data_IF_271834185448
#
_entry.id   IF_271834185448
#
_cell.length_a   1.000
_cell.length_b   1.000
_cell.length_c   1.000
_cell.angle_alpha   90.00
_cell.angle_beta   90.00
_cell.angle_gamma   90.00
#
_symmetry.space_group_name_H-M   'P 1'
#
loop_
_entity.id
_entity.type
_entity.pdbx_description
1 polymer ?
#
# COMPACT_ATOMS: atom_id res chain seq x y z
N UNK A 1 15.79 13.38 -7.28
CA UNK A 1 14.73 12.18 -7.40
C UNK A 1 13.41 12.71 -8.16
N UNK A 2 12.88 11.33 -9.04
CA UNK A 2 11.90 11.78 -9.89
C UNK A 2 10.73 11.63 -9.30
N UNK A 3 9.57 11.71 -9.61
CA UNK A 3 9.02 12.20 -9.17
C UNK A 3 7.74 10.37 -8.42
N UNK A 4 8.16 9.91 -9.60
CA UNK A 4 7.40 8.00 -8.80
C UNK A 4 8.71 7.52 -7.64
N UNK A 5 10.02 8.03 -7.51
CA UNK A 5 10.68 7.73 -6.79
C UNK A 5 10.67 8.22 -5.80
N UNK A 6 10.08 9.67 -5.87
CA UNK A 6 9.18 10.17 -4.27
C UNK A 6 8.47 9.58 -3.93
N UNK A 7 7.34 9.00 -4.73
CA UNK A 7 6.14 8.43 -4.31
C UNK A 7 6.23 7.68 -3.44
N UNK A 8 7.33 6.06 -4.01
CA UNK A 8 8.18 5.07 -3.66
C UNK A 8 8.42 5.53 -2.09
N UNK A 9 9.22 6.18 -2.07
CA UNK A 9 10.13 6.54 -0.88
C UNK A 9 9.73 7.01 -0.07
N UNK A 10 8.28 7.38 0.04
CA UNK A 10 7.89 8.51 1.53
C UNK A 10 7.13 7.62 2.24
N UNK A 11 6.66 6.57 1.98
CA UNK A 11 5.97 5.55 2.90
C UNK A 11 7.48 4.85 3.53
N UNK A 12 8.12 4.41 3.19
CA UNK A 12 9.77 4.58 3.78
C UNK A 12 9.91 4.85 5.30
N UNK A 13 9.82 6.08 4.22
CA UNK A 13 10.38 7.52 4.94
C UNK A 13 9.39 7.76 6.34
N UNK A 14 7.81 8.00 6.23
CA UNK A 14 7.25 7.58 7.02
C UNK A 14 7.14 6.39 8.09
N UNK A 15 7.30 5.37 7.79
CA UNK A 15 7.52 3.78 8.53
C UNK A 15 9.48 4.33 9.61
N UNK A 16 10.04 4.88 8.44
CA UNK A 16 11.51 5.16 9.47
C UNK A 16 11.44 6.30 10.56
N UNK A 17 10.61 7.45 10.32
CA UNK A 17 10.28 8.12 11.29
C UNK A 17 9.13 7.40 12.33
N UNK A 18 7.86 6.62 12.31
CA UNK A 18 7.73 6.10 13.26
C UNK A 18 8.37 4.98 13.91
N UNK A 19 9.27 4.56 13.52
CA UNK A 19 10.43 3.32 14.16
C UNK A 19 10.84 4.33 15.44
N UNK A 20 11.44 5.46 15.26
CA UNK A 20 11.93 6.35 16.44
C UNK A 20 10.59 6.51 18.11
N UNK A 21 9.41 6.60 17.66
CA UNK A 21 8.26 6.93 18.41
C UNK A 21 7.29 5.62 18.35
N UNK A 22 8.26 4.40 18.55
CA UNK A 22 7.25 2.91 18.09
C UNK A 22 5.55 2.70 19.45
N UNK A 23 6.35 3.26 20.84
CA UNK A 23 4.73 3.44 21.48
C UNK A 23 3.82 4.15 21.13
N UNK A 24 3.45 5.09 20.27
CA UNK A 24 2.43 5.44 19.86
C UNK A 24 1.84 4.24 19.12
N UNK A 25 1.71 3.31 18.44
CA UNK A 25 1.86 2.42 17.42
C UNK A 25 1.74 0.70 17.65
N UNK A 26 1.71 0.48 19.27
CA UNK A 26 1.68 -0.61 19.47
C UNK A 26 0.37 -0.97 20.53
N UNK A 27 -0.10 -2.00 21.03
CA UNK A 27 -0.63 -2.03 22.29
C UNK A 27 -0.17 -2.26 23.51
N UNK A 28 1.27 -2.77 23.61
CA UNK A 28 2.03 -2.75 25.09
C UNK A 28 3.42 -1.83 24.61
N UNK A 29 3.38 -0.75 24.60
CA UNK A 29 4.48 0.12 24.56
C UNK A 29 5.74 -0.37 25.93
N UNK A 30 6.97 -0.68 25.57
CA UNK A 30 8.05 -1.49 26.31
C UNK A 30 8.08 -2.60 26.56
N UNK A 31 6.82 -2.92 25.92
CA UNK A 31 6.97 -5.06 26.30
C UNK A 31 7.05 -5.01 24.37
N UNK A 32 6.02 -4.56 23.42
CA UNK A 32 5.86 -4.96 21.94
C UNK A 32 6.85 -4.92 21.56
N UNK A 33 7.72 -5.60 20.34
CA UNK A 33 8.41 -4.99 19.44
C UNK A 33 9.83 -4.79 20.07
N UNK A 34 10.07 -4.41 21.09
CA UNK A 34 11.32 -4.47 22.01
C UNK A 34 12.50 -5.63 21.80
N UNK A 35 11.83 -7.17 21.55
CA UNK A 35 12.93 -7.76 21.50
C UNK A 35 13.31 -7.99 20.32
N UNK A 36 14.68 -8.06 19.89
CA UNK A 36 14.84 -8.89 18.42
C UNK A 36 14.31 -10.18 17.80
N UNK A 37 14.00 -10.29 16.41
CA UNK A 37 12.96 -11.19 16.02
C UNK A 37 13.06 -10.98 14.36
N UNK A 38 13.06 -11.94 14.00
CA UNK A 38 12.95 -12.12 12.40
C UNK A 38 12.17 -11.78 12.24
N UNK A 39 10.82 -11.22 12.70
CA UNK A 39 9.67 -9.56 11.96
C UNK A 39 9.34 -8.82 13.40
N UNK A 40 10.70 -7.95 12.94
CA UNK A 40 10.54 -6.71 14.04
C UNK A 40 9.07 -5.56 13.34
N UNK A 41 8.88 -4.73 14.30
CA UNK A 41 7.57 -3.85 14.07
C UNK A 41 7.52 -2.73 12.96
N UNK A 42 8.82 -2.49 12.37
CA UNK A 42 9.14 -1.91 11.12
C UNK A 42 9.45 -3.00 9.68
N UNK A 43 9.40 -3.98 9.80
CA UNK A 43 9.45 -5.10 8.89
C UNK A 43 8.51 -5.77 8.52
N UNK A 44 7.74 -5.87 9.67
CA UNK A 44 6.12 -5.85 9.09
C UNK A 44 5.12 -4.86 8.88
N UNK A 45 5.55 -3.88 9.30
CA UNK A 45 4.60 -2.64 8.35
C UNK A 45 5.20 -2.68 7.12
N UNK A 46 6.68 -2.80 6.84
CA UNK A 46 6.82 -2.80 5.69
C UNK A 46 6.78 -4.01 4.64
N UNK A 47 6.31 -5.28 5.24
CA UNK A 47 5.69 -6.19 4.87
C UNK A 47 4.28 -5.77 4.03
N UNK A 48 3.51 -5.54 5.16
CA UNK A 48 2.07 -4.93 4.90
C UNK A 48 2.25 -4.00 3.56
N UNK A 49 2.74 -3.27 3.46
CA UNK A 49 3.09 -2.67 2.27
C UNK A 49 3.19 -2.79 0.96
N UNK A 50 4.34 -4.25 1.23
CA UNK A 50 4.93 -4.64 0.06
C UNK A 50 4.26 -6.17 -0.34
N UNK A 51 3.19 -6.54 0.46
CA UNK A 51 2.12 -8.19 0.02
C UNK A 51 1.57 -7.77 -0.98
N UNK A 52 1.17 -8.70 -2.04
CA UNK A 52 0.10 -8.76 -3.12
C UNK A 52 -0.78 -9.63 -2.59
N UNK A 53 -1.80 -9.98 -3.81
CA UNK A 53 -2.90 -10.82 -3.28
C UNK A 53 -2.74 -12.18 -2.91
N UNK A 54 -1.51 -12.55 -2.72
CA UNK A 54 -1.37 -13.91 -2.40
C UNK A 54 -1.68 -14.21 -1.15
N UNK A 55 -1.46 -15.47 -1.02
CA UNK A 55 -1.69 -15.81 0.84
C UNK A 55 -0.66 -15.87 1.57
N UNK A 56 -0.81 -15.67 2.57
CA UNK A 56 0.02 -14.59 3.36
C UNK A 56 1.26 -15.84 3.60
N UNK A 57 1.77 -17.32 3.69
CA UNK A 57 2.45 -18.05 3.04
C UNK A 57 3.41 -17.82 2.25
N UNK A 58 3.22 -17.79 0.99
CA UNK A 58 3.36 -17.05 -0.43
C UNK A 58 4.15 -16.11 -0.23
N UNK A 59 3.56 -14.94 0.43
CA UNK A 59 3.77 -13.66 0.24
C UNK A 59 4.76 -13.43 1.07
N UNK A 60 4.95 -14.13 2.47
CA UNK A 60 6.14 -14.27 3.42
C UNK A 60 7.32 -14.87 3.14
N UNK A 61 7.70 -16.10 1.98
CA UNK A 61 8.67 -16.29 1.26
C UNK A 61 9.39 -15.50 0.29
N UNK A 62 8.27 -15.02 -0.85
CA UNK A 62 8.56 -13.68 -1.31
C UNK A 62 9.21 -13.11 -0.71
N UNK A 63 9.01 -11.89 0.63
CA UNK A 63 8.88 -10.73 1.43
C UNK A 63 10.88 -11.27 1.60
N UNK A 64 11.22 -12.74 1.70
CA UNK A 64 12.01 -13.13 2.48
C UNK A 64 13.13 -13.69 1.43
N UNK A 65 13.27 -13.32 0.42
CA UNK A 65 13.83 -14.04 -0.72
C UNK A 65 13.52 -15.65 -1.14
N UNK A 66 12.54 -16.32 -0.72
CA UNK A 66 12.55 -17.39 -0.26
C UNK A 66 13.92 -18.04 0.69
N UNK A 67 14.34 -17.61 1.42
CA UNK A 67 15.12 -17.93 2.29
C UNK A 67 14.25 -18.68 3.67
N UNK A 68 14.27 -20.17 3.70
CA UNK A 68 13.47 -20.66 4.53
C UNK A 68 13.97 -20.65 6.02
N UNK A 69 15.15 -20.85 6.54
CA UNK A 69 15.77 -20.39 7.60
C UNK A 69 15.29 -18.65 7.98
N UNK A 70 14.86 -18.06 7.34
CA UNK A 70 14.62 -16.44 7.70
C UNK A 70 13.29 -16.25 7.82
N UNK A 71 12.52 -17.28 7.28
CA UNK A 71 11.03 -16.55 6.77
C UNK A 71 9.97 -17.03 8.20
N UNK A 72 9.66 -16.41 8.84
CA UNK A 72 8.48 -16.28 10.03
C UNK A 72 7.54 -17.28 9.44
N UNK A 73 6.95 -18.13 10.39
CA UNK A 73 5.82 -18.88 10.17
C UNK A 73 4.05 -17.55 10.05
N UNK A 74 3.41 -18.23 9.13
CA UNK A 74 1.97 -17.70 8.86
C UNK A 74 1.50 -17.43 10.40
N UNK A 75 1.45 -17.98 11.56
CA UNK A 75 1.10 -17.94 12.80
C UNK A 75 1.88 -16.72 13.92
N UNK A 76 3.26 -16.77 13.61
CA UNK A 76 4.25 -15.79 14.04
C UNK A 76 3.90 -14.97 13.32
N UNK A 77 3.36 -14.34 12.11
CA UNK A 77 3.03 -13.10 11.51
C UNK A 77 1.70 -12.61 12.17
N UNK A 78 0.74 -13.16 12.42
CA UNK A 78 -0.74 -13.20 12.94
C UNK A 78 -0.09 -13.08 14.35
N UNK A 79 0.78 -13.41 15.63
CA UNK A 79 0.81 -12.98 16.73
C UNK A 79 1.23 -11.49 16.44
N UNK A 80 2.57 -11.50 15.91
CA UNK A 80 3.09 -10.38 15.43
C UNK A 80 2.19 -8.84 14.99
N UNK A 81 1.30 -8.92 14.16
CA UNK A 81 -0.03 -8.25 13.77
C UNK A 81 -0.63 -8.09 15.17
N UNK A 82 -1.48 -8.71 15.59
CA UNK A 82 -1.85 -8.54 16.66
C UNK A 82 -1.26 -7.36 17.99
N UNK A 83 -0.17 -7.28 18.09
CA UNK A 83 0.57 -5.93 18.93
C UNK A 83 0.11 -4.77 18.19
N UNK A 84 -0.24 -4.53 16.42
CA UNK A 84 0.08 -3.41 16.35
C UNK A 84 -1.35 -2.87 16.29
N UNK A 85 -1.71 -1.34 16.74
CA UNK A 85 -2.87 -0.74 17.00
C UNK A 85 -3.06 -0.55 15.32
N UNK A 86 -4.67 -0.43 15.21
CA UNK A 86 -5.48 -0.04 13.86
C UNK A 86 -4.91 1.38 13.23
N UNK A 87 -4.43 2.43 14.54
CA UNK A 87 -3.93 3.64 14.34
C UNK A 87 -3.12 4.18 13.54
N UNK A 88 -1.63 3.07 13.22
CA UNK A 88 -0.56 2.85 13.03
C UNK A 88 -0.79 3.18 11.30
N UNK A 89 -1.92 2.12 10.73
CA UNK A 89 -2.02 2.58 9.31
C UNK A 89 -2.54 3.69 8.52
N UNK A 90 -3.90 4.07 9.86
CA UNK A 90 -4.02 5.24 9.53
C UNK A 90 -3.05 6.27 9.50
N UNK A 91 -2.33 6.24 10.52
CA UNK A 91 -1.09 7.62 10.28
C UNK A 91 -0.36 7.25 9.03
N UNK A 92 0.28 5.91 9.09
CA UNK A 92 0.91 5.75 7.33
C UNK A 92 0.17 6.30 6.00
N UNK A 93 -1.43 6.01 6.16
CA UNK A 93 -1.74 6.75 5.23
C UNK A 93 -2.26 8.82 5.25
N UNK A 94 -2.30 8.83 5.93
CA UNK A 94 -2.75 10.00 6.37
C UNK A 94 -1.42 10.73 6.59
N UNK A 95 -0.41 10.68 6.71
CA UNK A 95 1.10 11.43 6.29
C UNK A 95 1.18 10.67 5.19
N UNK A 96 1.32 9.97 4.65
CA UNK A 96 1.10 9.58 2.81
C UNK A 96 0.69 10.75 2.37
N UNK A 97 -1.29 10.69 2.72
CA UNK A 97 -1.72 11.70 1.86
C UNK A 97 -1.26 13.04 1.99
N UNK A 98 -1.15 13.52 2.77
CA UNK A 98 -0.34 15.32 3.50
C UNK A 98 1.10 15.35 2.23
N UNK A 99 1.64 14.43 2.31
CA UNK A 99 3.03 14.56 1.32
C UNK A 99 2.60 14.64 0.09
N UNK A 100 1.34 14.13 -0.48
CA UNK A 100 1.26 14.87 -2.01
C UNK A 100 -0.25 15.63 -2.25
N UNK A 101 -0.34 16.37 -1.15
CA UNK A 101 -1.77 16.81 -1.90
C UNK A 101 -1.42 18.03 -2.49
N UNK A 102 -1.91 18.05 -3.85
CA UNK A 102 -2.00 19.60 -4.55
C UNK A 102 -2.90 20.73 -3.74
N UNK A 103 -2.75 21.87 -4.07
CA UNK A 103 -3.67 22.72 -3.63
C UNK A 103 -4.82 22.58 -4.12
N UNK A 104 -5.02 21.86 -5.15
CA UNK A 104 -6.17 21.72 -5.43
C UNK A 104 -7.24 20.86 -5.09
N UNK A 105 -6.88 19.86 -4.41
CA UNK A 105 -7.98 19.08 -3.48
C UNK A 105 -7.87 19.11 -2.62
N UNK A 106 -7.51 20.26 -1.63
CA UNK A 106 -7.93 21.06 -0.30
C UNK A 106 -8.93 20.73 -0.04
N UNK A 107 -8.72 19.37 0.63
CA UNK A 107 -10.07 18.69 1.79
C UNK A 107 -11.10 17.52 1.07
N UNK A 108 -11.41 17.47 -0.37
CA UNK A 108 -12.66 17.25 -0.93
C UNK A 108 -12.45 15.65 -1.74
N UNK A 109 -10.51 15.27 -1.93
CA UNK A 109 -10.53 14.09 -1.99
C UNK A 109 -8.93 13.52 -1.69
N UNK A 110 -9.32 12.23 -1.28
CA UNK A 110 -8.30 11.69 -0.52
C UNK A 110 -7.33 10.73 -1.27
N UNK A 111 -6.10 10.79 -1.41
CA UNK A 111 -5.25 10.26 -2.11
C UNK A 111 -5.13 8.52 -1.58
N UNK A 112 -6.04 7.60 -1.92
CA UNK A 112 -6.51 6.46 -1.67
C UNK A 112 -5.80 5.56 -2.16
N UNK A 113 -4.85 5.46 -3.41
CA UNK A 113 -4.05 4.79 -3.91
C UNK A 113 -3.05 4.58 -4.72
N UNK A 114 -2.12 4.23 -3.81
CA UNK A 114 -0.54 3.91 -4.15
C UNK A 114 -0.15 2.59 -4.34
N UNK A 115 -1.56 1.74 -4.91
CA UNK A 115 -1.47 0.36 -4.66
C UNK A 115 -1.50 -0.20 -6.45
N UNK A 116 -0.81 -1.40 -6.70
CA UNK A 116 -0.40 -1.44 -7.95
C UNK A 116 -2.35 -2.22 -8.42
N UNK A 117 -3.30 -2.08 -8.04
CA UNK A 117 -4.34 -2.83 -8.23
C UNK A 117 -4.77 -1.93 -9.85
N UNK A 118 -4.73 -3.01 -10.33
CA UNK A 118 -5.13 -2.96 -11.94
C UNK A 118 -7.03 -2.94 -11.58
N UNK A 119 -7.66 -1.68 -12.01
CA UNK A 119 -8.77 -1.23 -12.10
C UNK A 119 -9.05 -1.65 -13.39
N UNK A 120 -10.52 -2.05 -13.57
CA UNK A 120 -11.01 -2.44 -15.07
C UNK A 120 -12.05 -1.17 -15.17
N UNK A 121 -11.60 -0.21 -15.74
CA UNK A 121 -12.44 1.10 -15.72
C UNK A 121 -13.82 0.99 -16.77
N UNK A 122 -15.02 1.25 -16.26
CA UNK A 122 -15.76 0.77 -17.22
C UNK A 122 -16.02 2.00 -18.74
N UNK A 123 -16.47 0.89 -20.10
CA UNK A 123 -16.03 1.48 -21.14
C UNK A 123 -16.57 2.82 -21.29
N UNK A 124 -16.01 4.11 -21.20
CA UNK A 124 -16.78 5.38 -21.90
C UNK A 124 -16.40 5.88 -22.81
N UNK A 125 -16.93 6.21 -23.94
CA UNK A 125 -16.34 6.59 -25.22
C UNK A 125 -16.47 8.92 -25.32
N UNK A 126 -16.77 8.74 -24.08
CA UNK A 126 -16.77 10.18 -23.95
C UNK A 126 -14.98 10.50 -23.63
N UNK A 127 -14.60 9.72 -23.42
CA UNK A 127 -13.01 9.61 -22.84
C UNK A 127 -11.90 9.16 -23.25
N UNK A 128 -11.28 10.00 -24.46
CA UNK A 128 -10.74 9.25 -25.15
C UNK A 128 -9.27 8.60 -24.97
N UNK A 129 -8.59 8.98 -23.38
CA UNK A 129 -7.72 8.13 -22.94
C UNK A 129 -7.73 6.97 -22.43
N UNK A 130 -9.08 6.33 -22.28
CA UNK A 130 -9.40 4.74 -21.71
C UNK A 130 -10.51 4.18 -23.02
N UNK A 131 -10.18 4.24 -24.05
CA UNK A 131 -10.97 3.91 -25.51
C UNK A 131 -10.29 3.49 -26.56
N UNK A 132 -9.56 2.53 -26.35
CA UNK A 132 -8.78 2.28 -28.12
C UNK A 132 -10.21 1.75 -29.55
N UNK A 133 -10.41 2.10 -29.85
CA UNK A 133 -11.31 1.96 -30.93
C UNK A 133 -10.70 0.55 -31.94
N UNK A 134 -11.89 -0.29 -32.31
CA UNK A 134 -11.78 -1.26 -33.16
C UNK A 134 -10.81 -1.48 -33.83
N UNK A 135 -9.12 -1.94 -33.91
CA UNK A 135 -8.53 -2.58 -34.71
C UNK A 135 -8.72 -3.79 -35.16
N UNK A 136 -9.05 -4.61 -36.21
CA UNK A 136 -9.64 -5.66 -36.87
C UNK A 136 -9.96 -6.88 -36.29
N UNK A 137 -9.15 -6.87 -34.89
CA UNK A 137 -8.52 -8.49 -33.85
C UNK A 137 -10.29 -7.82 -32.88
N UNK A 138 -10.81 -6.97 -32.47
CA UNK A 138 -11.74 -6.84 -31.67
C UNK A 138 -13.02 -5.90 -32.03
N UNK A 139 -14.30 -6.85 -32.15
CA UNK A 139 -15.24 -5.75 -32.97
C UNK A 139 -16.13 -4.80 -32.06
N UNK A 140 -15.47 -5.04 -30.75
CA UNK A 140 -15.81 -3.92 -29.83
C UNK A 140 -15.07 -2.78 -29.10
N UNK A 141 -13.70 -2.56 -29.88
CA UNK A 141 -12.75 -1.96 -29.33
C UNK A 141 -11.76 -2.72 -28.10
N UNK A 142 -10.77 -2.14 -27.31
CA UNK A 142 -10.20 -2.66 -26.26
C UNK A 142 -9.72 -1.70 -24.98
N UNK A 143 -10.19 -2.03 -24.11
CA UNK A 143 -9.75 -0.70 -23.07
C UNK A 143 -8.48 -1.08 -22.82
N UNK A 144 -7.08 -0.48 -22.44
CA UNK A 144 -6.23 -0.40 -22.26
C UNK A 144 -6.00 -0.80 -20.65
N UNK A 145 -5.27 -1.78 -20.40
CA UNK A 145 -5.43 -2.14 -19.20
C UNK A 145 -4.11 -0.98 -18.99
N UNK A 146 -4.90 0.19 -17.83
CA UNK A 146 -4.37 1.38 -17.44
C UNK A 146 -4.08 0.12 -16.07
N UNK A 147 -2.75 0.35 -16.39
CA UNK A 147 -1.37 -0.03 -15.12
C UNK A 147 -1.32 1.48 -15.02
N UNK A 148 -2.25 2.11 -13.71
CA UNK A 148 -1.72 3.57 -13.43
C UNK A 148 -0.80 3.54 -12.90
N UNK A 149 0.04 4.51 -13.28
CA UNK A 149 1.50 4.50 -12.88
C UNK A 149 1.34 5.67 -11.80
N UNK A 150 -0.02 6.47 -11.58
CA UNK A 150 0.03 7.21 -10.29
C UNK A 150 -1.60 7.18 -10.24
N UNK A 151 -1.87 6.83 -9.36
CA UNK A 151 -2.59 7.61 -7.45
C UNK A 151 -4.42 7.79 -8.02
N UNK A 152 -5.33 7.41 -7.64
CA UNK A 152 -6.36 7.36 -7.90
C UNK A 152 -6.82 8.14 -6.81
N UNK A 153 -7.34 8.91 -6.45
CA UNK A 153 -8.24 9.57 -5.56
C UNK A 153 -9.64 9.62 -5.35
N UNK A 154 -10.15 8.95 -4.28
CA UNK A 154 -11.67 8.21 -4.53
C UNK A 154 -11.96 9.86 -3.72
N UNK A 155 -13.66 9.86 -4.15
CA UNK A 155 -14.61 10.48 -3.17
C UNK A 155 -14.27 10.29 -1.72
N UNK A 156 -14.99 11.18 -0.86
CA UNK A 156 -15.19 11.00 0.44
C UNK A 156 -16.61 10.56 0.77
N UNK A 157 -16.79 8.87 0.84
CA UNK A 157 -17.83 8.87 0.90
C UNK A 157 -18.30 7.12 0.56
N UNK A 158 -17.66 6.54 0.04
CA UNK A 158 -17.57 5.12 -0.32
C UNK A 158 -16.59 4.55 0.60
N UNK A 159 -16.93 4.40 1.96
CA UNK A 159 -16.72 3.87 2.90
C UNK A 159 -17.25 4.12 3.98
N UNK A 160 -18.52 3.06 4.47
CA UNK A 160 -19.16 2.88 5.47
C UNK A 160 -19.71 1.16 5.51
#
# INVERSE_FOLDING_TARGET
MSFPQKVKSTPWAIVDNMACNTAQFVKHPGRDFTRDRKLGGVQLIRFFLCMESGCIGHELLKYFYFLPDEVPTAFAFIQQRAKLLPETFWHILSHFNLSFLPERFMGRCSLIAADRCEFNIARNPQVPSTFHPASGKSKKGSIPSTRFPYITCFPKGIWM
#
